data_IF_315033484753
#
_entry.id   IF_315033484753
#
_cell.length_a   1.000
_cell.length_b   1.000
_cell.length_c   1.000
_cell.angle_alpha   90.00
_cell.angle_beta   90.00
_cell.angle_gamma   90.00
#
_symmetry.space_group_name_H-M   'P 1'
#
loop_
_entity.id
_entity.type
_entity.pdbx_description
1 polymer ?
#
# COMPACT_ATOMS: atom_id res chain seq x y z
N UNK A 1 -14.25 -4.46 -4.40
CA UNK A 1 -13.82 -4.37 -4.97
C UNK A 1 -13.37 -3.60 -5.93
N UNK A 2 -12.76 -3.29 -6.61
CA UNK A 2 -12.68 -2.79 -8.16
C UNK A 2 -13.04 -4.00 -9.33
N UNK A 3 -14.15 -4.14 -9.97
CA UNK A 3 -14.30 -4.63 -11.43
C UNK A 3 -13.52 -4.45 -12.41
N UNK A 4 -12.88 -5.57 -12.53
CA UNK A 4 -11.88 -5.55 -13.75
C UNK A 4 -12.77 -5.64 -15.04
N UNK A 5 -12.32 -4.31 -15.70
CA UNK A 5 -12.53 -4.68 -17.60
C UNK A 5 -12.23 -6.27 -17.89
N UNK A 6 -12.88 -6.81 -19.15
CA UNK A 6 -12.46 -8.12 -19.73
C UNK A 6 -11.14 -7.89 -20.47
N UNK A 7 -10.31 -6.80 -20.80
CA UNK A 7 -9.21 -6.23 -21.12
C UNK A 7 -8.44 -6.40 -20.25
N UNK A 8 -8.97 -5.10 -18.85
CA UNK A 8 -7.89 -5.62 -18.20
C UNK A 8 -7.47 -7.24 -17.64
N UNK A 9 -8.64 -7.76 -17.31
CA UNK A 9 -8.24 -9.15 -16.93
C UNK A 9 -7.42 -9.97 -18.35
N UNK A 10 -7.57 -9.91 -19.30
CA UNK A 10 -6.98 -10.55 -19.92
C UNK A 10 -5.42 -10.15 -20.13
N UNK A 11 -4.95 -8.94 -20.00
CA UNK A 11 -3.76 -8.31 -19.28
C UNK A 11 -2.76 -8.89 -18.29
N UNK A 12 -3.79 -8.56 -17.22
CA UNK A 12 -3.68 -9.24 -15.76
C UNK A 12 -2.78 -10.42 -16.53
N UNK A 13 -3.28 -11.43 -16.83
CA UNK A 13 -3.44 -12.47 -16.61
C UNK A 13 -2.08 -13.36 -17.70
N UNK A 14 -1.78 -12.21 -19.05
CA UNK A 14 -0.73 -11.98 -19.66
C UNK A 14 0.50 -11.83 -19.00
N UNK A 15 0.57 -10.86 -18.27
CA UNK A 15 1.60 -10.51 -17.19
C UNK A 15 2.23 -11.47 -15.96
N UNK A 16 1.19 -11.96 -15.55
CA UNK A 16 1.13 -12.83 -14.61
C UNK A 16 1.92 -14.30 -14.91
N UNK A 17 1.38 -14.96 -15.91
CA UNK A 17 1.34 -16.03 -16.45
C UNK A 17 2.69 -16.55 -16.26
N UNK A 18 4.15 -15.94 -16.39
CA UNK A 18 5.56 -16.53 -16.17
C UNK A 18 5.55 -16.44 -14.90
N UNK A 19 5.30 -15.91 -13.35
CA UNK A 19 5.25 -15.74 -12.27
C UNK A 19 4.93 -16.79 -11.91
N UNK A 20 2.73 -17.10 -12.34
CA UNK A 20 2.59 -18.14 -12.02
C UNK A 20 2.87 -19.50 -12.69
N UNK A 21 3.59 -19.59 -13.68
CA UNK A 21 4.04 -20.70 -13.77
C UNK A 21 5.92 -20.99 -13.32
N UNK A 22 6.20 -20.01 -12.67
CA UNK A 22 7.70 -20.33 -11.78
C UNK A 22 6.89 -20.77 -10.21
N UNK A 23 5.72 -20.15 -9.97
CA UNK A 23 5.13 -20.68 -8.48
C UNK A 23 4.53 -22.23 -8.44
N UNK A 24 4.18 -22.39 -9.91
CA UNK A 24 3.55 -23.80 -9.82
C UNK A 24 4.66 -24.98 -9.96
N UNK A 25 6.37 -24.41 -9.96
CA UNK A 25 7.26 -25.55 -9.98
C UNK A 25 7.57 -25.65 -8.83
N UNK A 26 6.97 -24.68 -7.38
CA UNK A 26 7.58 -25.03 -5.82
C UNK A 26 6.69 -26.11 -5.08
N UNK A 27 7.31 -26.79 -4.75
CA UNK A 27 6.47 -27.79 -3.49
C UNK A 27 5.22 -27.03 -2.96
N UNK A 28 4.48 -28.04 -3.06
CA UNK A 28 3.46 -27.19 -2.35
C UNK A 28 3.12 -26.95 -0.97
N UNK A 29 3.93 -27.00 0.18
CA UNK A 29 3.97 -26.43 1.19
C UNK A 29 4.09 -24.87 1.26
N UNK A 30 4.94 -24.77 0.03
CA UNK A 30 5.52 -23.05 0.16
C UNK A 30 4.16 -22.62 -1.03
N UNK A 31 4.01 -23.40 -2.26
CA UNK A 31 3.22 -22.89 -2.95
C UNK A 31 1.60 -22.38 -2.56
N UNK A 32 0.55 -23.23 -1.77
CA UNK A 32 -0.02 -22.88 -1.17
C UNK A 32 -0.11 -21.33 -0.68
N UNK A 33 0.28 -21.41 0.75
CA UNK A 33 0.42 -20.22 1.27
C UNK A 33 0.91 -19.02 0.19
N UNK A 34 1.55 -19.66 -0.70
CA UNK A 34 2.27 -18.52 -1.42
C UNK A 34 0.75 -17.73 -2.67
N UNK A 35 0.24 -18.85 -2.73
CA UNK A 35 -0.73 -17.97 -3.40
C UNK A 35 -1.62 -17.14 -3.32
N UNK A 36 -1.92 -17.65 -2.05
CA UNK A 36 -2.98 -16.44 -1.06
C UNK A 36 -2.64 -15.66 -0.70
N UNK A 37 -1.36 -15.18 -0.89
CA UNK A 37 -0.47 -13.85 -0.44
C UNK A 37 -0.38 -13.20 -1.83
N UNK A 38 -0.42 -13.50 -3.28
CA UNK A 38 -0.34 -13.07 -4.17
C UNK A 38 -1.59 -12.99 -4.98
N UNK A 39 -2.89 -13.77 -4.52
CA UNK A 39 -3.79 -13.39 -4.86
C UNK A 39 -4.40 -11.93 -4.27
N UNK A 40 -4.01 -11.11 -4.62
CA UNK A 40 -4.29 -9.66 -3.87
C UNK A 40 -5.24 -8.87 -4.60
N UNK A 41 -6.08 -8.16 -4.40
CA UNK A 41 -6.81 -6.78 -5.52
C UNK A 41 -5.64 -5.73 -5.73
N UNK A 42 -4.31 -5.75 -4.70
CA UNK A 42 -3.94 -4.50 -4.24
C UNK A 42 -2.68 -5.03 -5.60
N UNK A 43 -2.24 -6.09 -6.31
CA UNK A 43 -1.42 -6.41 -6.84
C UNK A 43 -1.97 -6.33 -8.53
N UNK A 44 -3.18 -6.57 -8.45
CA UNK A 44 -3.74 -5.96 -9.80
C UNK A 44 -3.73 -4.97 -10.08
N UNK A 45 -4.13 -4.11 -9.14
CA UNK A 45 -4.18 -2.39 -9.42
C UNK A 45 -2.84 -2.07 -9.64
N UNK A 46 -1.39 -2.67 -9.30
CA UNK A 46 -0.20 -2.04 -9.41
C UNK A 46 0.32 -2.58 -10.88
N UNK A 47 -0.02 -3.66 -11.32
CA UNK A 47 0.04 -4.22 -12.57
C UNK A 47 -0.76 -3.73 -13.55
N UNK A 48 -1.49 -2.98 -13.05
CA UNK A 48 -2.40 -2.01 -14.27
C UNK A 48 -2.40 -0.99 -14.27
N UNK A 49 -1.49 -0.06 -12.86
CA UNK A 49 -1.41 1.04 -12.78
C UNK A 49 -0.70 2.01 -14.31
N UNK A 50 0.46 1.53 -14.41
CA UNK A 50 0.97 1.60 -16.22
C UNK A 50 -0.09 1.79 -17.13
N UNK A 51 -1.05 0.73 -17.19
CA UNK A 51 -2.28 0.90 -18.34
C UNK A 51 -3.08 1.86 -18.07
N UNK A 52 -3.30 1.74 -16.80
CA UNK A 52 -4.74 3.64 -16.20
C UNK A 52 -3.84 4.52 -16.46
N UNK A 53 -2.78 4.83 -16.76
CA UNK A 53 -1.92 5.98 -16.49
C UNK A 53 -1.38 6.52 -18.28
N UNK A 54 -1.27 5.15 -19.09
CA UNK A 54 -1.21 5.51 -20.49
C UNK A 54 -1.73 6.41 -21.27
N UNK A 55 -3.61 6.35 -21.43
CA UNK A 55 -3.94 7.84 -22.00
C UNK A 55 -3.91 9.19 -21.37
N UNK A 56 -3.12 9.27 -20.30
CA UNK A 56 -2.28 10.22 -20.05
C UNK A 56 -1.43 10.97 -20.36
N UNK A 57 -0.05 9.58 -20.11
CA UNK A 57 1.15 9.49 -20.23
C UNK A 57 1.44 8.68 -21.33
N UNK A 58 1.04 8.75 -22.47
CA UNK A 58 1.75 8.05 -23.47
C UNK A 58 2.88 6.99 -23.79
N UNK A 59 2.80 5.93 -23.65
CA UNK A 59 3.93 5.07 -23.55
C UNK A 59 4.11 4.17 -24.75
N UNK A 60 4.91 3.31 -24.85
CA UNK A 60 5.07 2.13 -26.03
C UNK A 60 4.39 1.17 -24.94
N UNK A 61 3.39 0.06 -26.20
CA UNK A 61 2.71 -1.06 -25.37
C UNK A 61 3.92 -1.98 -24.55
N UNK A 62 4.76 -2.19 -24.98
CA UNK A 62 6.24 -2.82 -24.77
C UNK A 62 6.95 -2.14 -23.48
N UNK A 63 7.07 -0.69 -23.25
CA UNK A 63 7.52 0.00 -22.53
C UNK A 63 6.11 0.17 -20.86
N UNK A 64 5.20 -0.22 -21.53
CA UNK A 64 4.03 -1.02 -20.47
C UNK A 64 4.19 -1.85 -19.81
N UNK A 65 4.02 -3.28 -20.60
CA UNK A 65 4.13 -4.22 -20.52
C UNK A 65 5.06 -4.81 -19.22
N UNK A 66 6.83 -4.06 -19.91
CA UNK A 66 7.71 -4.12 -19.18
C UNK A 66 7.49 -3.38 -17.60
N UNK A 67 6.94 -2.43 -17.47
CA UNK A 67 6.48 -1.65 -15.87
C UNK A 67 5.77 -2.10 -15.52
N UNK A 68 4.54 -3.12 -16.20
CA UNK A 68 3.55 -3.57 -15.09
C UNK A 68 4.40 -4.74 -14.57
N UNK A 69 5.18 -5.56 -15.54
CA UNK A 69 6.36 -6.90 -14.71
C UNK A 69 6.73 -6.67 -13.95
N UNK A 70 7.44 -5.45 -14.33
CA UNK A 70 8.88 -4.88 -13.23
C UNK A 70 7.70 -4.77 -11.40
N UNK A 71 6.71 -4.03 -11.57
CA UNK A 71 5.88 -3.33 -10.50
C UNK A 71 5.45 -5.03 -9.85
N UNK A 72 5.25 -5.76 -10.85
CA UNK A 72 4.43 -6.76 -10.29
C UNK A 72 5.32 -8.07 -9.57
N UNK A 73 6.65 -7.97 -10.35
CA UNK A 73 8.23 -8.90 -9.41
C UNK A 73 8.04 -7.71 -8.31
N UNK A 74 7.85 -6.47 -8.28
CA UNK A 74 8.83 -5.88 -7.00
C UNK A 74 7.68 -6.09 -5.73
N UNK A 75 6.20 -5.94 -6.21
CA UNK A 75 4.93 -6.35 -5.40
C UNK A 75 5.21 -7.33 -4.45
N UNK A 76 5.18 -8.37 -5.29
CA UNK A 76 5.38 -9.83 -4.53
C UNK A 76 6.37 -9.73 -3.91
N UNK A 77 7.44 -9.19 -4.75
CA UNK A 77 8.83 -9.70 -3.41
C UNK A 77 8.63 -8.99 -2.11
N UNK A 78 7.49 -7.59 -1.61
CA UNK A 78 7.42 -7.12 -0.71
C UNK A 78 6.41 -7.91 0.39
N UNK A 79 4.87 -8.24 -0.51
CA UNK A 79 4.29 -9.47 0.14
C UNK A 79 5.15 -10.81 0.77
N UNK A 80 5.41 -11.25 0.12
CA UNK A 80 6.35 -12.75 0.68
C UNK A 80 7.57 -12.21 1.73
N UNK A 81 8.04 -11.25 1.41
CA UNK A 81 8.44 -10.85 2.47
C UNK A 81 8.37 -10.13 3.75
N UNK A 82 7.00 -9.37 3.61
CA UNK A 82 5.74 -9.27 4.68
C UNK A 82 5.15 -10.63 5.33
N UNK A 83 5.14 -11.55 4.41
CA UNK A 83 4.26 -12.70 5.01
C UNK A 83 5.36 -13.82 5.91
N UNK A 84 6.77 -13.17 5.14
CA UNK A 84 7.63 -14.16 5.74
C UNK A 84 8.04 -13.31 6.98
N UNK A 85 8.08 -12.44 7.95
CA UNK A 85 7.88 -11.25 8.77
C UNK A 85 7.07 -11.44 10.22
N UNK A 86 5.82 -11.84 9.38
CA UNK A 86 4.66 -11.73 10.38
C UNK A 86 4.38 -13.45 10.40
N UNK A 87 5.30 -14.81 10.14
CA UNK A 87 5.18 -16.10 10.32
C UNK A 87 4.13 -16.84 9.62
N UNK A 88 3.58 -15.96 8.34
CA UNK A 88 2.58 -16.73 7.69
C UNK A 88 3.32 -17.30 6.49
N UNK A 89 4.50 -16.95 6.25
CA UNK A 89 4.92 -18.12 5.18
C UNK A 89 6.74 -18.56 6.15
N UNK A 90 7.21 -19.67 5.63
CA UNK A 90 8.48 -19.89 6.05
C UNK A 90 9.23 -19.04 5.63
N UNK A 91 10.16 -19.12 6.33
CA UNK A 91 11.84 -18.47 5.84
C UNK A 91 12.00 -18.80 4.25
N UNK A 92 12.02 -20.30 4.20
CA UNK A 92 12.26 -21.07 2.59
C UNK A 92 12.03 -20.44 1.65
N UNK A 93 10.57 -19.33 1.61
CA UNK A 93 10.33 -18.47 0.33
C UNK A 93 11.01 -17.30 0.73
N UNK A 94 12.46 -16.70 1.24
CA UNK A 94 13.03 -16.05 1.22
C UNK A 94 13.87 -15.47 0.21
N UNK A 95 14.02 -16.81 -0.40
CA UNK A 95 15.38 -16.54 -1.89
C UNK A 95 14.39 -16.57 -2.85
N UNK A 96 12.99 -16.92 -3.16
CA UNK A 96 11.94 -16.50 -4.19
C UNK A 96 11.83 -15.01 -4.10
N UNK A 97 11.79 -14.41 -2.71
CA UNK A 97 11.41 -13.02 -2.76
C UNK A 97 12.89 -12.00 -3.01
N UNK A 98 13.98 -11.99 -2.91
CA UNK A 98 15.15 -11.77 -3.40
C UNK A 98 15.11 -11.75 -4.95
N UNK A 99 14.74 -13.04 -5.62
CA UNK A 99 14.82 -13.29 -6.64
C UNK A 99 13.93 -12.30 -7.49
N UNK A 100 12.69 -12.16 -7.10
CA UNK A 100 11.89 -11.05 -7.54
C UNK A 100 11.68 -9.89 -7.41
N UNK A 101 12.57 -9.37 -6.13
CA UNK A 101 13.64 -7.91 -6.33
C UNK A 101 14.51 -7.52 -6.84
N UNK A 102 15.27 -9.04 -7.21
CA UNK A 102 16.47 -8.36 -7.89
C UNK A 102 16.00 -8.34 -9.70
N UNK A 103 14.98 -9.38 -9.78
CA UNK A 103 14.31 -9.07 -11.25
C UNK A 103 13.38 -7.64 -11.64
N UNK A 104 12.69 -6.97 -10.70
CA UNK A 104 12.45 -5.78 -10.57
C UNK A 104 13.11 -5.19 -10.74
N UNK A 105 13.78 -4.79 -10.35
CA UNK A 105 15.81 -4.12 -10.58
C UNK A 105 15.93 -4.59 -12.15
N UNK A 106 15.95 -4.86 -12.04
CA UNK A 106 16.84 -5.48 -13.62
C UNK A 106 15.82 -4.85 -14.52
N UNK A 107 14.03 -5.48 -14.68
CA UNK A 107 13.38 -4.79 -15.30
C UNK A 107 13.63 -2.76 -15.45
N UNK A 108 13.31 -2.29 -14.86
CA UNK A 108 13.06 -1.06 -14.41
C UNK A 108 14.77 -0.77 -14.80
N UNK A 109 15.53 -1.03 -14.86
CA UNK A 109 17.04 -0.76 -15.43
C UNK A 109 16.90 -0.67 -16.64
N UNK A 110 16.70 -1.70 -17.65
CA UNK A 110 16.11 -1.99 -19.16
C UNK A 110 15.16 -0.75 -19.22
N UNK A 111 14.79 -0.40 -18.94
CA UNK A 111 13.65 0.52 -19.11
C UNK A 111 14.32 1.89 -18.74
N UNK A 112 15.42 1.93 -18.63
CA UNK A 112 16.60 3.53 -18.23
C UNK A 112 16.14 4.21 -17.43
N UNK A 113 14.90 3.78 -16.14
CA UNK A 113 14.42 4.05 -14.89
C UNK A 113 15.84 4.47 -14.43
N UNK A 114 16.05 5.84 -13.48
CA UNK A 114 17.41 6.45 -12.96
C UNK A 114 17.23 5.32 -11.64
N UNK A 115 18.91 4.78 -11.58
CA UNK A 115 18.72 3.87 -10.82
C UNK A 115 18.83 4.80 -8.98
N UNK A 116 19.26 5.74 -8.67
CA UNK A 116 19.06 6.61 -8.12
C UNK A 116 17.44 7.11 -7.34
N UNK A 117 16.85 7.00 -8.38
CA UNK A 117 15.27 7.08 -7.80
C UNK A 117 14.84 5.32 -7.31
N UNK A 118 15.46 4.50 -7.96
CA UNK A 118 15.25 3.21 -6.97
C UNK A 118 15.63 3.31 -5.96
N UNK A 119 16.87 3.70 -5.84
CA UNK A 119 17.50 3.70 -4.44
C UNK A 119 17.09 4.39 -3.18
N UNK A 120 16.42 5.75 -3.80
CA UNK A 120 15.96 6.17 -2.33
C UNK A 120 14.49 5.53 -2.37
N UNK A 121 14.11 5.29 -3.03
CA UNK A 121 12.76 4.80 -2.84
C UNK A 121 12.70 3.22 -2.03
N UNK A 122 14.03 2.43 -1.87
CA UNK A 122 14.32 1.53 -1.95
C UNK A 122 14.68 1.93 0.14
N UNK A 123 15.28 2.62 0.22
CA UNK A 123 16.23 3.10 0.98
C UNK A 123 14.77 3.65 2.07
N UNK A 124 14.02 4.42 1.90
CA UNK A 124 12.61 5.06 2.21
C UNK A 124 11.85 3.66 2.90
N UNK A 125 11.51 2.83 2.25
CA UNK A 125 11.23 1.87 2.34
C UNK A 125 11.71 0.70 3.56
N UNK A 126 12.73 0.61 3.83
CA UNK A 126 14.08 0.11 4.16
C UNK A 126 13.69 0.43 5.50
N UNK A 127 13.93 1.60 5.84
CA UNK A 127 13.74 2.77 7.07
C UNK A 127 12.84 2.77 7.71
N UNK A 128 10.84 2.80 6.51
CA UNK A 128 9.67 2.50 7.35
C UNK A 128 10.07 1.11 7.87
N UNK A 129 9.65 0.08 7.37
CA UNK A 129 10.49 -1.34 8.19
C UNK A 129 11.31 -1.39 9.00
N UNK A 130 12.56 -0.73 9.53
CA UNK A 130 12.87 -1.06 10.62
C UNK A 130 12.47 -0.68 11.57
N UNK A 131 11.74 1.08 11.38
CA UNK A 131 10.80 2.03 12.09
C UNK A 131 9.48 0.70 12.61
N UNK A 132 8.91 0.15 12.13
CA UNK A 132 7.73 -0.99 12.36
C UNK A 132 8.13 -1.73 12.87
N UNK A 133 9.19 -2.50 12.90
CA UNK A 133 9.84 -3.97 13.90
C UNK A 133 10.22 -2.69 15.48
N UNK A 134 10.70 -2.06 15.61
CA UNK A 134 11.17 -1.17 16.50
C UNK A 134 10.21 -0.68 17.38
N UNK A 135 8.94 -0.50 16.30
CA UNK A 135 7.50 -0.04 17.37
C UNK A 135 6.67 -1.83 17.64
N UNK A 136 7.27 -2.88 17.29
CA UNK A 136 6.21 -4.28 17.73
C UNK A 136 6.87 -4.23 19.30
N UNK A 137 5.67 -4.93 19.64
CA UNK A 137 6.26 -5.05 21.47
C UNK A 137 5.50 -5.98 21.68
N UNK A 138 5.90 -7.41 22.70
CA UNK A 138 5.53 -8.69 23.41
C UNK A 138 5.07 -8.27 24.55
N UNK A 139 4.47 -7.45 24.92
CA UNK A 139 3.72 -6.62 26.16
C UNK A 139 2.24 -6.26 26.18
N UNK A 140 2.34 -5.69 24.78
CA UNK A 140 0.92 -5.22 23.96
C UNK A 140 0.79 -3.58 24.79
N UNK A 141 1.85 -3.02 24.90
CA UNK A 141 2.38 -1.89 25.66
C UNK A 141 2.75 -0.84 25.03
N UNK A 142 2.70 0.39 24.64
CA UNK A 142 3.50 1.40 23.50
C UNK A 142 4.08 2.81 24.48
N UNK A 143 4.89 2.63 24.51
CA UNK A 143 5.62 4.06 24.96
C UNK A 143 4.79 5.38 23.81
N UNK A 144 4.64 6.67 24.36
CA UNK A 144 4.23 7.40 23.17
C UNK A 144 5.00 7.70 21.97
N UNK A 145 6.34 7.88 22.52
CA UNK A 145 7.20 8.02 21.79
C UNK A 145 7.52 6.54 20.22
N UNK A 146 7.02 5.53 20.73
CA UNK A 146 6.87 4.60 19.39
C UNK A 146 5.80 5.15 18.73
N UNK A 147 4.66 5.22 19.06
CA UNK A 147 3.74 5.58 17.98
C UNK A 147 3.48 7.57 17.15
N UNK A 148 4.18 7.55 17.92
CA UNK A 148 4.24 9.42 17.45
C UNK A 148 4.80 8.90 16.15
N UNK A 149 5.84 7.97 16.28
CA UNK A 149 6.58 7.83 15.08
C UNK A 149 6.14 7.82 13.56
N UNK A 150 4.93 6.67 13.53
CA UNK A 150 4.03 6.54 13.22
C UNK A 150 3.50 7.51 12.06
N UNK A 151 4.05 8.00 11.48
CA UNK A 151 3.29 9.47 10.64
C UNK A 151 2.63 8.75 9.64
N UNK A 152 2.00 9.85 8.76
CA UNK A 152 0.98 9.80 7.29
C UNK A 152 2.68 9.70 6.42
N UNK A 153 3.36 10.51 6.64
CA UNK A 153 4.76 10.22 5.91
C UNK A 153 5.31 8.76 5.88
N UNK A 154 5.61 8.68 6.80
CA UNK A 154 5.66 7.03 7.11
C UNK A 154 5.21 6.33 6.36
N UNK A 155 3.59 6.11 6.88
CA UNK A 155 2.91 5.03 6.03
C UNK A 155 3.48 5.47 3.79
N UNK A 156 3.44 6.53 3.54
CA UNK A 156 3.45 6.99 2.12
C UNK A 156 5.19 5.86 2.17
N UNK A 157 6.42 6.64 3.35
CA UNK A 157 7.85 5.76 2.93
C UNK A 157 7.32 4.34 2.71
N UNK A 158 6.30 3.69 3.71
CA UNK A 158 6.17 2.15 3.85
C UNK A 158 5.85 1.66 2.65
N UNK A 159 4.78 2.67 1.70
CA UNK A 159 4.24 2.39 0.33
C UNK A 159 5.41 2.43 -0.33
N UNK A 160 6.20 3.11 -0.48
CA UNK A 160 7.25 3.36 -1.72
C UNK A 160 7.50 2.73 -2.83
N UNK A 161 6.98 0.96 -3.02
CA UNK A 161 7.11 0.55 -4.20
C UNK A 161 5.89 0.97 -4.90
N UNK A 162 4.94 1.43 -4.32
CA UNK A 162 3.62 2.24 -5.32
C UNK A 162 4.09 3.53 -6.01
N UNK A 163 5.32 3.95 -5.17
CA UNK A 163 6.10 5.71 -6.21
C UNK A 163 6.28 5.13 -7.27
N UNK A 164 7.38 4.14 -7.11
CA UNK A 164 8.28 3.59 -7.83
C UNK A 164 7.88 3.30 -9.11
N UNK A 165 6.65 2.75 -9.53
CA UNK A 165 5.89 2.43 -10.92
C UNK A 165 5.13 3.56 -11.24
N UNK A 166 4.37 4.80 -10.87
CA UNK A 166 4.02 6.27 -10.98
C UNK A 166 5.47 7.12 -11.65
N UNK A 167 6.24 7.12 -10.62
CA UNK A 167 7.53 7.89 -10.87
C UNK A 167 8.50 7.50 -12.51
N UNK A 168 8.80 6.10 -12.37
CA UNK A 168 9.26 5.62 -13.39
C UNK A 168 8.30 5.95 -14.84
N UNK A 169 6.76 5.68 -14.74
CA UNK A 169 5.74 6.26 -15.88
C UNK A 169 5.97 7.86 -16.38
N UNK A 170 6.03 8.73 -15.37
CA UNK A 170 6.40 9.99 -15.25
C UNK A 170 7.59 10.35 -16.51
N UNK A 171 9.05 9.66 -15.92
CA UNK A 171 9.85 9.58 -16.26
C UNK A 171 10.31 9.10 -17.50
N UNK A 172 9.66 8.12 -17.86
CA UNK A 172 9.70 7.69 -19.02
C UNK A 172 8.73 8.15 -20.18
N UNK A 173 7.66 8.30 -19.89
CA UNK A 173 7.00 10.13 -20.72
C UNK A 173 7.62 11.28 -20.90
N UNK A 174 8.31 11.75 -20.17
CA UNK A 174 9.64 12.78 -20.44
C UNK A 174 9.10 13.87 -19.69
N UNK A 175 8.37 13.68 -18.61
CA UNK A 175 7.53 14.63 -18.02
C UNK A 175 8.82 14.90 -16.77
N UNK A 176 9.00 15.91 -16.13
CA UNK A 176 8.88 16.36 -15.03
C UNK A 176 8.41 16.10 -13.85
N UNK A 177 8.89 15.99 -12.46
CA UNK A 177 8.35 15.48 -11.31
C UNK A 177 7.96 17.03 -10.88
N UNK A 178 7.84 18.00 -11.28
CA UNK A 178 7.33 18.84 -10.81
C UNK A 178 6.13 20.03 -12.12
N UNK A 179 6.27 18.81 -12.89
CA UNK A 179 5.14 19.34 -13.85
C UNK A 179 3.16 19.26 -13.05
N UNK A 180 2.67 20.37 -13.10
CA UNK A 180 1.17 20.10 -12.24
C UNK A 180 0.90 18.51 -12.23
N UNK A 181 0.48 18.11 -13.40
CA UNK A 181 0.01 16.68 -13.95
C UNK A 181 0.70 15.45 -13.02
N UNK A 182 2.46 15.81 -13.13
CA UNK A 182 2.92 15.15 -12.29
C UNK A 182 2.93 14.81 -10.33
N UNK A 183 2.55 16.47 -10.17
CA UNK A 183 2.42 16.95 -8.86
C UNK A 183 0.77 16.69 -8.59
N UNK A 184 -0.14 16.40 -9.41
CA UNK A 184 -1.82 16.22 -9.53
C UNK A 184 -1.53 14.79 -8.90
N UNK A 185 -0.86 13.75 -10.12
CA UNK A 185 -0.74 12.48 -9.47
C UNK A 185 0.14 11.95 -8.06
N UNK A 186 0.75 12.58 -7.96
CA UNK A 186 2.04 12.25 -6.33
C UNK A 186 0.83 12.68 -5.34
N UNK A 187 0.60 13.56 -5.37
CA UNK A 187 -0.90 14.01 -4.68
C UNK A 187 -1.93 12.70 -3.99
N UNK A 188 -2.35 12.49 -4.89
CA UNK A 188 -3.48 11.46 -5.48
C UNK A 188 -3.63 10.35 -4.90
N UNK A 189 -1.92 9.74 -5.47
CA UNK A 189 -1.62 8.57 -4.67
C UNK A 189 -1.29 8.47 -3.52
N UNK A 190 -0.20 9.65 -3.02
CA UNK A 190 -0.29 9.63 -1.62
C UNK A 190 -1.93 9.49 -0.83
N UNK A 191 -2.67 10.47 -1.19
CA UNK A 191 -4.04 10.59 -0.68
C UNK A 191 -4.59 8.83 -0.06
N UNK A 192 -4.44 8.49 -1.94
CA UNK A 192 -5.05 6.92 -1.45
C UNK A 192 -4.32 5.98 -0.74
N UNK A 193 -3.15 6.32 -0.68
CA UNK A 193 -2.16 5.13 0.17
C UNK A 193 -2.89 5.40 1.18
N UNK A 194 -2.70 6.81 1.91
CA UNK A 194 -3.32 6.92 3.27
C UNK A 194 -4.60 6.45 3.62
N UNK A 195 -5.41 6.73 2.89
CA UNK A 195 -6.64 6.15 2.87
C UNK A 195 -7.14 4.71 3.03
N UNK A 196 -6.40 3.94 1.83
CA UNK A 196 -6.35 2.58 2.49
C UNK A 196 -5.48 1.92 3.41
N UNK A 197 -4.59 2.48 3.71
CA UNK A 197 -4.25 2.29 5.38
C UNK A 197 -5.29 2.73 6.22
N UNK A 198 -5.25 3.57 6.29
CA UNK A 198 -6.59 3.92 7.62
C UNK A 198 -7.24 2.78 7.82
N UNK A 199 -7.96 2.72 6.42
CA UNK A 199 -9.39 1.59 6.20
C UNK A 199 -8.91 0.41 7.03
N UNK A 200 -7.40 -0.36 6.44
CA UNK A 200 -7.10 -1.49 6.95
C UNK A 200 -6.73 -1.46 8.40
N UNK A 201 -5.81 -0.62 8.76
CA UNK A 201 -5.57 -0.59 9.94
C UNK A 201 -6.74 -0.45 10.90
N UNK A 202 -7.73 -0.02 11.03
CA UNK A 202 -9.04 0.32 11.59
C UNK A 202 -9.55 -1.54 11.33
N UNK A 203 -9.63 -2.09 9.94
CA UNK A 203 -10.22 -3.37 9.83
C UNK A 203 -9.71 -4.39 10.58
N UNK A 204 -8.29 -4.22 10.73
CA UNK A 204 -7.11 -5.18 11.44
C UNK A 204 -7.00 -4.60 12.96
N UNK A 205 -7.41 -3.96 13.57
CA UNK A 205 -7.02 -2.91 14.69
C UNK A 205 -6.68 -4.29 15.80
N UNK A 206 -7.89 -5.30 15.82
CA UNK A 206 -7.85 -6.24 16.95
C UNK A 206 -6.78 -7.52 16.63
N UNK A 207 -6.82 -7.92 15.60
CA UNK A 207 -5.64 -8.41 15.15
C UNK A 207 -4.15 -8.18 15.40
N UNK A 208 -4.15 -6.86 14.82
CA UNK A 208 -2.59 -5.95 15.32
C UNK A 208 -2.19 -5.75 16.54
N UNK A 209 -3.48 -5.32 17.35
CA UNK A 209 -3.69 -5.48 19.17
C UNK A 209 -2.95 -6.24 19.53
N UNK A 210 -3.45 -7.27 19.19
CA UNK A 210 -3.16 -8.80 20.11
C UNK A 210 -1.45 -8.91 19.47
N UNK A 211 -1.49 -8.63 18.16
CA UNK A 211 -0.22 -9.12 18.16
C UNK A 211 0.85 -8.18 18.17
N UNK A 212 0.19 -7.12 19.08
CA UNK A 212 1.48 -6.25 19.44
C UNK A 212 2.30 -4.98 18.39
N UNK A 213 1.59 -5.50 17.27
CA UNK A 213 2.19 -4.57 16.38
C UNK A 213 1.25 -2.99 15.91
N UNK A 214 1.96 -2.10 16.07
CA UNK A 214 1.64 -0.92 16.38
C UNK A 214 1.19 -0.53 14.75
N UNK A 215 0.17 0.54 14.38
CA UNK A 215 -0.28 1.06 12.65
C UNK A 215 -0.39 2.17 12.83
N UNK A 216 0.00 3.01 11.92
CA UNK A 216 -0.85 4.38 11.77
C UNK A 216 -1.92 5.00 12.27
N UNK A 217 -3.37 3.97 12.53
CA UNK A 217 -4.74 4.12 13.03
C UNK A 217 -4.71 3.32 14.33
N UNK A 218 -3.65 2.62 14.78
CA UNK A 218 -3.62 3.14 16.27
C UNK A 218 -3.15 3.83 16.83
N UNK A 219 -2.01 4.80 16.89
CA UNK A 219 -1.76 5.90 16.59
C UNK A 219 -2.90 6.94 16.63
N UNK A 220 -3.51 7.08 15.31
CA UNK A 220 -4.74 7.94 16.01
C UNK A 220 -5.79 7.76 17.09
N UNK A 221 -6.07 6.82 17.28
CA UNK A 221 -6.74 6.16 18.56
C UNK A 221 -6.02 6.59 19.74
N UNK A 222 -4.74 6.00 19.77
CA UNK A 222 -3.91 6.64 21.07
C UNK A 222 -3.54 8.22 21.34
N UNK A 223 -3.88 8.79 20.38
CA UNK A 223 -3.58 10.85 20.30
C UNK A 223 -5.16 10.61 20.51
N UNK A 224 -6.42 10.23 20.58
CA UNK A 224 -7.68 10.65 21.10
C UNK A 224 -7.53 10.43 22.46
N UNK A 225 -6.79 9.03 23.01
CA UNK A 225 -7.04 9.01 24.32
C UNK A 225 -5.87 9.78 24.95
N UNK A 226 -4.82 10.30 24.28
CA UNK A 226 -4.10 11.59 24.93
C UNK A 226 -4.96 12.90 25.08
N UNK A 227 -5.48 13.22 24.36
CA UNK A 227 -6.12 14.17 24.52
C UNK A 227 -7.02 14.49 25.42
N UNK A 228 -8.03 12.67 25.46
CA UNK A 228 -8.83 13.18 26.75
C UNK A 228 -8.20 12.97 27.98
N UNK A 229 -7.09 12.49 28.57
CA UNK A 229 -6.33 12.90 29.46
C UNK A 229 -5.26 13.93 29.81
N UNK A 230 -5.20 14.58 28.94
CA UNK A 230 -3.64 15.92 28.72
C UNK A 230 -3.16 15.39 28.70
N UNK A 231 -2.34 14.48 28.16
CA UNK A 231 -1.22 14.50 27.58
C UNK A 231 -0.66 12.72 27.31
N UNK A 232 0.32 13.13 26.38
CA UNK A 232 1.04 11.50 26.09
C UNK A 232 1.52 10.98 26.98
N UNK A 233 0.90 9.56 27.12
CA UNK A 233 0.97 8.23 28.84
C UNK A 233 1.14 6.83 27.79
N UNK A 234 2.02 6.07 28.62
CA UNK A 234 1.91 4.71 28.25
C UNK A 234 0.65 4.35 27.72
N UNK A 235 0.47 3.50 26.68
CA UNK A 235 -0.73 3.08 26.36
C UNK A 235 -0.76 1.57 26.28
N UNK A 236 -1.89 0.88 26.51
CA UNK A 236 -2.23 -0.93 26.08
C UNK A 236 -2.71 -0.79 25.31
N UNK A 237 -2.98 -1.98 24.44
CA UNK A 237 -3.78 -2.26 23.36
C UNK A 237 -5.18 -2.83 23.93
N UNK A 238 -5.27 -3.20 25.18
CA UNK A 238 -6.81 -3.41 25.72
C UNK A 238 -7.50 -1.92 25.63
N UNK A 239 -6.84 -0.64 26.10
CA UNK A 239 -7.17 0.79 25.68
C UNK A 239 -7.57 1.11 24.62
N UNK A 240 -7.02 0.96 23.89
CA UNK A 240 -7.15 1.11 22.44
C UNK A 240 -7.99 0.08 21.61
N UNK A 241 -8.00 -0.54 22.09
CA UNK A 241 -9.60 -1.66 21.21
C UNK A 241 -10.94 -1.32 22.06
N UNK A 242 -10.74 -0.76 23.49
CA UNK A 242 -12.05 -0.01 24.44
C UNK A 242 -12.18 1.11 23.63
N UNK A 243 -11.36 2.00 23.36
CA UNK A 243 -11.30 3.39 22.92
C UNK A 243 -12.20 3.06 21.65
N UNK A 244 -11.62 2.45 20.66
CA UNK A 244 -12.31 2.19 19.36
C UNK A 244 -13.79 1.62 19.52
N UNK A 245 -14.28 0.48 20.29
CA UNK A 245 -15.02 -0.02 20.05
C UNK A 245 -16.45 0.77 21.12
N UNK A 246 -16.36 1.95 22.33
CA UNK A 246 -17.18 2.20 23.02
C UNK A 246 -17.04 3.85 22.33
N UNK A 247 -16.21 4.36 21.58
CA UNK A 247 -16.15 5.47 21.52
C UNK A 247 -16.77 6.29 19.73
N UNK A 248 -18.30 6.25 19.57
CA UNK A 248 -18.48 6.53 18.33
C UNK A 248 -18.19 7.99 17.84
N UNK A 249 -17.67 9.18 18.25
CA UNK A 249 -16.73 9.96 17.83
C UNK A 249 -15.42 9.69 17.56
N UNK A 250 -14.52 9.36 17.41
CA UNK A 250 -13.71 8.85 17.27
C UNK A 250 -13.80 7.83 15.83
N UNK A 251 -14.24 7.33 15.96
CA UNK A 251 -14.83 6.04 14.86
C UNK A 251 -15.01 7.54 13.31
N UNK A 252 -16.02 8.07 13.63
CA UNK A 252 -16.65 9.07 12.99
C UNK A 252 -15.58 10.09 12.91
N UNK A 253 -14.67 10.39 13.13
CA UNK A 253 -13.10 11.32 13.19
C UNK A 253 -12.63 10.57 12.11
N UNK A 254 -12.25 9.49 12.29
CA UNK A 254 -11.49 8.61 11.60
C UNK A 254 -12.16 8.35 9.95
N UNK A 255 -13.82 7.93 10.12
CA UNK A 255 -14.07 8.03 8.94
C UNK A 255 -14.16 9.15 8.23
N UNK A 256 -13.65 10.52 8.90
CA UNK A 256 -13.88 11.59 8.28
C UNK A 256 -12.71 11.92 7.55
N UNK A 257 -11.53 11.24 8.26
CA UNK A 257 -10.05 11.70 8.17
C UNK A 257 -10.17 10.96 6.82
N UNK A 258 -10.59 9.66 6.35
CA UNK A 258 -10.38 9.10 5.63
C UNK A 258 -11.43 9.74 4.10
N UNK A 259 -12.75 9.77 4.44
CA UNK A 259 -13.36 10.92 3.21
C UNK A 259 -12.53 11.90 2.72
N UNK A 260 -12.20 12.99 3.69
CA UNK A 260 -11.02 13.99 3.30
C UNK A 260 -9.95 13.29 2.31
N UNK A 261 -9.39 11.93 2.55
CA UNK A 261 -8.10 12.00 1.92
C UNK A 261 -8.40 11.42 0.53
N UNK A 262 -10.11 10.66 0.46
CA UNK A 262 -10.41 10.34 -0.65
C UNK A 262 -10.92 11.51 -1.63
N UNK A 263 -11.11 12.71 -0.93
CA UNK A 263 -11.49 14.04 -1.58
C UNK A 263 -10.41 14.67 -1.95
N UNK A 264 -9.53 14.81 -1.08
CA UNK A 264 -7.78 15.19 -1.78
C UNK A 264 -7.57 14.24 -3.38
N UNK A 265 -7.62 12.89 -3.49
CA UNK A 265 -7.13 12.25 -4.46
C UNK A 265 -8.25 12.94 -5.46
N UNK A 266 -9.48 13.15 -4.98
CA UNK A 266 -10.50 12.97 -6.40
C UNK A 266 -10.58 14.60 -7.03
N UNK A 267 -9.43 15.52 -5.92
CA UNK A 267 -10.04 16.79 -6.32
C UNK A 267 -8.23 16.72 -7.15
N UNK A 268 -7.19 16.03 -6.54
CA UNK A 268 -6.15 16.02 -7.35
C UNK A 268 -5.94 15.78 -9.04
N UNK A 269 -7.17 14.04 -9.50
CA UNK A 269 -7.40 13.63 -10.66
C UNK A 269 -8.34 14.56 -11.49
N UNK A 270 -9.22 15.29 -11.01
CA UNK A 270 -10.18 15.76 -11.97
C UNK A 270 -10.05 16.43 -12.90
N UNK A 271 -9.13 17.35 -12.84
CA UNK A 271 -8.68 18.28 -13.97
C UNK A 271 -8.27 16.63 -15.43
N UNK A 272 -7.49 15.69 -14.98
CA UNK A 272 -7.17 14.82 -15.89
C UNK A 272 -8.35 13.58 -15.94
N UNK A 273 -9.64 13.50 -15.41
CA UNK A 273 -10.56 12.75 -15.65
C UNK A 273 -11.14 12.02 -16.48
N UNK A 274 -10.68 12.51 -17.73
CA UNK A 274 -11.06 12.08 -18.86
C UNK A 274 -10.49 10.82 -19.53
N UNK A 275 -8.96 10.85 -18.93
CA UNK A 275 -7.85 10.30 -19.52
C UNK A 275 -7.43 9.48 -18.56
N UNK A 276 -8.14 9.24 -17.23
CA UNK A 276 -7.35 8.20 -16.27
C UNK A 276 -9.21 7.80 -15.55
N UNK A 277 -9.87 7.56 -16.06
CA UNK A 277 -10.89 6.78 -15.52
C UNK A 277 -11.23 5.80 -14.34
N UNK A 278 -10.18 4.95 -14.61
CA UNK A 278 -9.64 3.98 -13.74
C UNK A 278 -9.69 4.54 -12.48
N UNK A 279 -8.72 5.43 -12.30
CA UNK A 279 -8.13 5.83 -10.97
C UNK A 279 -9.19 6.67 -10.43
N UNK A 280 -10.22 7.49 -10.94
CA UNK A 280 -11.14 8.14 -10.60
C UNK A 280 -12.17 6.64 -9.95
N UNK A 281 -12.48 5.65 -10.73
CA UNK A 281 -13.50 4.76 -10.48
C UNK A 281 -12.18 4.02 -8.96
N UNK A 282 -11.37 3.60 -8.86
CA UNK A 282 -10.51 3.04 -7.79
C UNK A 282 -10.72 4.04 -6.29
N UNK A 283 -10.28 6.01 -6.95
CA UNK A 283 -10.69 6.49 -5.46
C UNK A 283 -12.38 6.92 -4.54
N UNK A 284 -13.32 6.40 -6.06
CA UNK A 284 -14.36 6.10 -5.59
C UNK A 284 -15.26 4.99 -4.73
N UNK A 285 -14.40 3.94 -5.76
CA UNK A 285 -14.48 2.38 -4.73
C UNK A 285 -13.70 2.86 -3.14
N UNK A 286 -12.66 3.37 -3.12
CA UNK A 286 -12.24 3.17 -1.58
C UNK A 286 -12.68 4.29 -0.78
N UNK A 287 -13.59 5.57 -1.40
CA UNK A 287 -14.30 6.22 -0.92
C UNK A 287 -15.43 5.29 -0.45
N UNK A 288 -16.47 4.87 -0.96
CA UNK A 288 -17.49 3.37 -0.63
C UNK A 288 -17.15 2.68 0.25
N UNK A 289 -16.21 2.20 0.34
CA UNK A 289 -15.46 1.28 1.74
C UNK A 289 -15.26 1.58 2.69
N UNK A 290 -14.40 2.79 2.78
CA UNK A 290 -14.40 3.54 4.03
C UNK A 290 -15.59 3.97 4.57
N UNK A 291 -16.55 3.88 4.33
CA UNK A 291 -17.92 4.08 4.76
C UNK A 291 -18.02 3.15 6.09
N UNK A 292 -17.14 2.10 6.02
CA UNK A 292 -17.15 0.60 6.86
C UNK A 292 -16.83 1.67 8.15
N UNK A 293 -15.74 1.98 8.47
CA UNK A 293 -15.11 2.48 9.12
C UNK A 293 -16.24 3.15 10.19
N UNK A 294 -17.14 3.99 10.02
CA UNK A 294 -18.41 4.38 10.90
C UNK A 294 -18.67 3.29 11.55
N UNK A 295 -18.88 2.00 11.41
CA UNK A 295 -20.23 0.89 11.87
C UNK A 295 -19.41 0.03 12.16
N UNK A 296 -19.10 -0.39 13.62
CA UNK A 296 -18.61 -1.71 13.95
C UNK A 296 -19.47 -2.65 13.54
N UNK A 297 -19.30 -3.58 12.31
CA UNK A 297 -19.87 -4.95 12.36
C UNK A 297 -19.67 -5.50 13.56
N UNK A 298 -20.30 -5.62 14.54
CA UNK A 298 -20.39 -6.54 15.91
C UNK A 298 -20.95 -7.67 15.06
N UNK A 299 -20.07 -8.79 14.63
CA UNK A 299 -20.05 -10.18 13.89
C UNK A 299 -19.39 -11.07 14.85
#
# INVERSE_FOLDING_TARGET
>A
MLSLLPAEEAYWQQVCSPLIALSASLPPVIRCPLNQVLDSEIHRIFTLWPVWLSPLLPLTSSIIERLSLATLCGAWAAAIRDACLDGELTQTAAPLARALWRRSWHLFGTLAVHRELLADLERRMVAAYRQELATRTHTGCWQPTQLQSLTAQWVCARAAGWHVVQRAHIMLAGMKFDDPCAVALSTALDALILARQLRDDVHDLADDVRAGRASWGVRLIAESIWRAEGGPVLIDGQRIAGRWLIDPALRQELASTHATLCQQAMHALMPYAAYIPRLIDLVMIESEAGRTIATINLL
#
